data_IF_092897888775
#
_entry.id   IF_092897888775
#
_cell.length_a   1.000
_cell.length_b   1.000
_cell.length_c   1.000
_cell.angle_alpha   90.00
_cell.angle_beta   90.00
_cell.angle_gamma   90.00
#
_symmetry.space_group_name_H-M   'P 1'
#
loop_
_entity.id
_entity.type
_entity.pdbx_description
1 polymer ?
#
# COMPACT_ATOMS: atom_id res chain seq x y z
N UNK A 1 -0.30 22.61 -9.41
CA UNK A 1 -0.92 21.84 -8.33
C UNK A 1 -0.78 22.22 -6.91
N UNK A 2 0.84 22.75 -6.39
CA UNK A 2 0.25 23.22 -5.29
C UNK A 2 0.68 24.48 -5.17
N UNK A 3 1.04 25.24 -6.32
CA UNK A 3 0.60 26.88 -6.37
C UNK A 3 -0.43 27.06 -6.45
N UNK A 4 -1.62 26.08 -6.67
CA UNK A 4 -2.95 26.29 -7.08
C UNK A 4 -4.16 26.62 -5.87
N UNK A 5 -2.55 26.06 -4.51
CA UNK A 5 -3.48 26.38 -2.93
C UNK A 5 -2.48 26.69 -2.49
N UNK A 6 -1.27 26.92 -2.94
CA UNK A 6 -0.10 28.12 -1.95
C UNK A 6 0.14 29.02 -2.56
N UNK A 7 -0.08 30.93 -2.19
CA UNK A 7 0.50 31.47 -3.09
C UNK A 7 1.95 32.06 -3.19
N UNK A 8 2.80 31.47 -2.08
CA UNK A 8 3.63 31.45 -1.41
C UNK A 8 4.86 31.10 -2.48
N UNK A 9 5.40 31.69 -3.28
CA UNK A 9 6.43 31.90 -4.32
C UNK A 9 8.03 31.14 -3.18
N UNK A 10 8.45 31.61 -2.34
CA UNK A 10 9.35 31.26 -1.48
C UNK A 10 9.50 30.05 -1.27
N UNK A 11 8.43 29.44 -0.23
CA UNK A 11 7.92 28.42 0.07
C UNK A 11 8.14 27.31 -1.04
N UNK A 12 6.93 27.32 -2.22
CA UNK A 12 7.38 26.54 -3.40
C UNK A 12 8.62 26.18 -4.04
N UNK A 13 9.93 27.71 -3.75
CA UNK A 13 10.55 27.11 -4.71
C UNK A 13 11.82 26.86 -3.18
N UNK A 14 11.24 26.34 -2.36
CA UNK A 14 12.16 25.94 -1.03
C UNK A 14 11.97 24.15 -1.28
N UNK A 15 10.36 23.51 -1.69
CA UNK A 15 10.34 22.62 -2.15
C UNK A 15 10.72 22.43 -3.34
N UNK A 16 11.02 22.77 -4.40
CA UNK A 16 11.76 22.26 -5.66
C UNK A 16 13.05 22.42 -5.53
N UNK A 17 13.57 23.38 -4.38
CA UNK A 17 15.09 22.93 -4.26
C UNK A 17 15.11 21.64 -3.56
N UNK A 18 14.33 21.46 -2.52
CA UNK A 18 14.61 19.99 -1.68
C UNK A 18 14.08 18.79 -3.01
N UNK A 19 13.21 19.01 -4.03
CA UNK A 19 13.44 18.04 -4.70
C UNK A 19 14.83 17.92 -5.85
N UNK A 20 15.40 19.17 -5.66
CA UNK A 20 16.88 19.11 -6.73
C UNK A 20 17.86 18.68 -6.07
N UNK A 21 18.18 18.92 -4.89
CA UNK A 21 18.61 18.78 -3.75
C UNK A 21 19.02 17.13 -3.96
N UNK A 22 19.82 16.36 -4.68
CA UNK A 22 19.94 15.10 -4.40
C UNK A 22 20.09 14.72 -2.91
N UNK A 23 20.27 13.17 -2.90
CA UNK A 23 20.31 12.49 -0.88
C UNK A 23 21.88 12.37 -1.65
N UNK A 24 22.80 13.21 -0.49
CA UNK A 24 23.86 12.85 0.13
C UNK A 24 23.91 11.64 0.50
N UNK A 25 24.05 10.15 0.04
CA UNK A 25 24.83 9.07 0.36
C UNK A 25 26.17 8.67 0.28
N UNK A 26 26.94 8.50 0.98
CA UNK A 26 28.09 8.31 1.01
C UNK A 26 29.09 9.07 0.44
N UNK A 27 29.55 10.33 0.61
CA UNK A 27 30.04 11.31 -0.12
C UNK A 27 29.88 11.21 -1.81
N UNK A 28 29.31 10.49 -2.59
CA UNK A 28 28.76 10.94 -4.01
C UNK A 28 27.57 11.78 -4.00
N UNK A 29 27.83 12.91 -4.90
CA UNK A 29 26.53 13.49 -5.22
C UNK A 29 25.72 12.82 -6.30
N UNK A 30 24.87 11.76 -5.96
CA UNK A 30 23.87 11.12 -7.13
C UNK A 30 22.74 12.60 -7.44
N UNK A 31 22.79 12.85 -8.50
CA UNK A 31 21.57 13.30 -9.22
C UNK A 31 21.02 12.78 -9.91
N UNK A 32 19.20 12.44 -9.23
CA UNK A 32 18.73 11.59 -9.97
C UNK A 32 17.53 12.25 -11.04
N UNK A 33 18.01 12.35 -12.21
CA UNK A 33 16.60 13.09 -13.27
C UNK A 33 14.83 12.66 -13.07
N UNK A 34 14.96 11.23 -12.40
CA UNK A 34 13.70 10.79 -12.32
C UNK A 34 13.60 10.14 -10.42
N UNK A 35 12.56 10.96 -9.77
CA UNK A 35 12.65 11.04 -8.28
C UNK A 35 12.92 11.40 -7.31
N UNK A 36 12.12 11.38 -6.54
CA UNK A 36 12.62 12.35 -5.29
C UNK A 36 13.91 11.44 -4.54
N UNK A 37 15.03 11.51 -4.32
CA UNK A 37 15.93 10.60 -3.99
C UNK A 37 15.77 10.04 -2.23
N UNK A 38 15.43 8.95 -2.30
CA UNK A 38 14.65 8.38 -0.89
C UNK A 38 15.84 8.82 -0.15
N UNK A 39 15.31 9.74 0.82
CA UNK A 39 15.87 10.33 2.25
C UNK A 39 15.69 12.01 3.04
N UNK A 40 14.70 12.42 1.89
CA UNK A 40 14.54 13.58 2.22
C UNK A 40 12.86 13.29 3.47
N UNK A 41 13.20 13.98 3.93
CA UNK A 41 11.87 14.34 5.24
C UNK A 41 10.26 14.58 4.67
N UNK A 42 10.42 15.08 3.61
CA UNK A 42 9.53 15.95 2.61
C UNK A 42 8.99 14.68 2.35
N UNK A 43 9.52 13.94 1.51
CA UNK A 43 9.10 13.32 0.51
C UNK A 43 7.56 12.44 0.77
N UNK A 44 7.87 11.80 1.86
CA UNK A 44 6.07 11.29 2.21
C UNK A 44 4.94 12.17 1.96
N UNK A 45 5.44 13.42 2.64
CA UNK A 45 3.94 14.38 2.30
C UNK A 45 3.77 14.46 0.98
N UNK A 46 4.89 15.23 -0.02
CA UNK A 46 4.59 15.49 -1.34
C UNK A 46 3.85 14.65 -2.05
N UNK A 47 4.54 13.31 -1.75
CA UNK A 47 4.35 11.79 -2.84
C UNK A 47 2.55 11.72 -2.12
N UNK A 48 2.27 12.02 -1.20
CA UNK A 48 0.29 11.66 -0.53
C UNK A 48 0.00 12.71 -1.26
N UNK A 49 0.47 14.30 -1.42
CA UNK A 49 -0.39 15.42 -1.89
C UNK A 49 -0.61 15.13 -3.42
N UNK A 50 0.52 14.85 -4.16
CA UNK A 50 0.59 13.83 -5.39
C UNK A 50 -0.31 13.19 -5.75
N UNK A 51 -0.45 11.92 -5.22
CA UNK A 51 -1.50 11.01 -5.31
C UNK A 51 -2.72 11.39 -5.07
N UNK A 52 -3.35 12.57 -3.61
CA UNK A 52 -4.35 12.70 -3.83
C UNK A 52 -4.61 13.96 -5.13
N UNK A 53 -3.78 14.57 -5.63
CA UNK A 53 -4.47 15.09 -6.76
C UNK A 53 -4.83 14.42 -7.96
N UNK A 54 -4.00 13.46 -8.15
CA UNK A 54 -3.84 12.69 -9.39
C UNK A 54 -4.68 11.40 -9.26
N UNK A 55 -5.31 10.91 -8.32
CA UNK A 55 -5.90 9.56 -7.65
C UNK A 55 -6.79 10.10 -7.10
N UNK A 56 -7.18 10.25 -6.08
CA UNK A 56 -8.70 10.39 -5.10
C UNK A 56 -9.25 12.00 -5.81
N UNK A 57 -9.00 12.77 -6.52
CA UNK A 57 -9.51 14.31 -6.75
C UNK A 57 -10.43 13.24 -8.21
N UNK A 58 -8.93 13.29 -8.64
CA UNK A 58 -9.98 12.42 -10.01
C UNK A 58 -11.24 11.26 -9.99
N UNK A 59 -10.45 10.33 -8.90
CA UNK A 59 -11.95 9.37 -8.55
C UNK A 59 -12.64 9.83 -8.32
N UNK A 60 -12.91 10.62 -7.24
CA UNK A 60 -14.25 11.49 -6.68
C UNK A 60 -15.26 11.99 -7.82
N UNK A 61 -14.33 13.26 -8.47
CA UNK A 61 -15.04 14.31 -9.01
C UNK A 61 -15.65 13.24 -11.02
N UNK A 62 -14.80 12.11 -10.95
CA UNK A 62 -14.80 12.05 -12.14
C UNK A 62 -15.30 10.50 -12.48
N UNK A 63 -14.59 9.18 -11.51
CA UNK A 63 -14.68 8.18 -11.77
C UNK A 63 -15.61 7.70 -11.20
N UNK A 64 -16.31 7.83 -10.03
CA UNK A 64 -17.51 7.46 -9.27
C UNK A 64 -18.45 8.10 -10.37
N UNK A 65 -18.68 9.28 -10.83
CA UNK A 65 -19.71 9.87 -12.22
C UNK A 65 -20.15 8.76 -13.08
N UNK A 66 -18.87 8.11 -13.68
CA UNK A 66 -19.43 7.67 -14.80
C UNK A 66 -19.37 6.05 -14.42
N UNK A 67 -19.76 5.67 -13.35
CA UNK A 67 -19.55 4.33 -12.92
C UNK A 67 -20.92 3.68 -12.65
N UNK A 68 -21.54 2.67 -13.04
CA UNK A 68 -23.02 2.35 -13.29
C UNK A 68 -23.29 1.72 -11.68
N UNK A 69 -22.69 1.27 -11.05
CA UNK A 69 -22.69 0.23 -9.64
C UNK A 69 -22.32 2.04 -8.14
N UNK A 70 -22.23 1.35 -7.45
CA UNK A 70 -21.41 1.72 -5.99
C UNK A 70 -20.04 1.61 -6.12
N UNK A 71 -18.80 2.58 -6.05
CA UNK A 71 -17.46 2.43 -6.20
C UNK A 71 -17.12 3.19 -5.09
N UNK A 72 -16.08 2.61 -4.36
CA UNK A 72 -15.45 2.75 -3.38
C UNK A 72 -13.72 3.20 -3.00
N UNK A 73 -12.88 3.90 -2.96
CA UNK A 73 -11.62 3.73 -2.98
C UNK A 73 -11.33 3.42 -1.47
N UNK A 74 -10.47 3.07 -0.41
CA UNK A 74 -9.19 3.25 -0.10
C UNK A 74 -7.84 3.31 -0.08
N UNK A 75 -7.27 3.95 0.51
CA UNK A 75 -6.00 4.46 -0.18
C UNK A 75 -5.07 4.34 0.76
N UNK A 76 -3.86 4.24 1.13
CA UNK A 76 -2.94 4.32 1.69
C UNK A 76 -1.14 3.94 1.51
N UNK A 77 -0.51 5.91 1.47
CA UNK A 77 0.54 5.77 0.59
C UNK A 77 0.01 5.61 -0.97
N UNK A 78 0.85 4.51 -1.21
CA UNK A 78 0.64 3.84 -2.78
C UNK A 78 0.01 2.69 -2.73
N UNK A 79 -0.23 2.01 -2.00
CA UNK A 79 -1.48 0.79 -1.41
C UNK A 79 -2.60 1.20 -1.82
N UNK A 80 -3.63 0.64 -2.72
CA UNK A 80 -4.97 1.26 -2.78
C UNK A 80 -5.74 0.10 -3.37
N UNK A 81 -7.12 0.09 -2.67
CA UNK A 81 -8.02 -0.90 -2.98
C UNK A 81 -9.64 -0.33 -3.38
N UNK A 82 -9.89 -0.48 -4.43
CA UNK A 82 -10.90 0.16 -4.98
C UNK A 82 -12.01 -0.87 -4.99
N UNK A 83 -13.49 -0.84 -4.45
CA UNK A 83 -14.31 -1.58 -4.68
C UNK A 83 -15.13 -1.35 -5.40
N UNK A 84 -15.97 -1.99 -6.15
CA UNK A 84 -17.08 -2.02 -7.51
C UNK A 84 -17.78 -3.03 -6.99
N UNK A 85 -19.39 -2.59 -7.43
CA UNK A 85 -20.70 -3.50 -7.31
C UNK A 85 -20.37 -4.10 -8.44
N UNK A 86 -20.25 -3.77 -9.53
CA UNK A 86 -20.07 -4.46 -10.47
C UNK A 86 -18.70 -4.52 -11.36
N UNK A 87 -18.94 -5.78 -12.22
CA UNK A 87 -17.72 -6.08 -12.35
C UNK A 87 -16.93 -5.27 -13.76
N UNK A 88 -17.98 -4.91 -14.72
CA UNK A 88 -17.75 -3.82 -15.64
C UNK A 88 -17.48 -2.52 -15.40
N UNK A 89 -17.73 -2.16 -14.36
CA UNK A 89 -17.29 -0.85 -13.60
C UNK A 89 -15.53 -1.13 -13.16
N UNK A 90 -15.07 -2.19 -12.57
CA UNK A 90 -13.86 -2.62 -12.25
C UNK A 90 -13.02 -2.60 -13.24
N UNK A 91 -12.91 -3.26 -14.12
CA UNK A 91 -12.65 -3.58 -15.65
C UNK A 91 -12.73 -1.91 -15.92
N UNK A 92 -13.32 -1.26 -16.26
CA UNK A 92 -13.19 0.05 -16.73
C UNK A 92 -12.32 1.20 -15.60
N UNK A 93 -12.52 0.98 -14.65
CA UNK A 93 -12.01 1.63 -13.60
C UNK A 93 -10.06 1.48 -13.83
N UNK A 94 -10.17 0.26 -13.59
CA UNK A 94 -8.43 -0.31 -13.67
C UNK A 94 -7.72 0.32 -15.42
N UNK A 95 -8.67 0.27 -16.62
CA UNK A 95 -8.20 0.83 -17.56
C UNK A 95 -8.11 2.05 -17.61
N UNK A 96 -8.97 3.30 -17.06
CA UNK A 96 -9.26 4.54 -16.98
C UNK A 96 -7.89 4.91 -15.93
N UNK A 97 -7.27 4.22 -14.90
CA UNK A 97 -6.71 4.08 -13.73
C UNK A 97 -5.28 4.34 -14.62
N UNK A 98 -5.03 2.76 -15.15
CA UNK A 98 -3.83 2.66 -16.30
C UNK A 98 -3.77 4.13 -16.79
N UNK A 99 -4.17 4.44 -17.38
CA UNK A 99 -4.69 5.56 -18.62
C UNK A 99 -3.74 7.04 -17.85
N UNK A 100 -5.13 7.38 -16.53
CA UNK A 100 -4.33 8.22 -15.68
C UNK A 100 -3.18 8.67 -15.42
N UNK A 101 -2.39 7.36 -14.51
CA UNK A 101 -1.45 7.20 -13.79
C UNK A 101 -0.27 7.39 -15.53
N UNK A 102 -0.16 7.47 -16.66
CA UNK A 102 0.25 6.80 -17.67
C UNK A 102 0.68 8.63 -18.41
N UNK A 103 -0.16 9.44 -18.11
CA UNK A 103 -0.41 10.93 -17.90
C UNK A 103 0.64 11.80 -17.35
N UNK A 104 0.73 10.78 -15.91
CA UNK A 104 1.47 11.39 -15.18
C UNK A 104 3.31 10.70 -14.73
N UNK A 105 3.10 9.91 -16.19
CA UNK A 105 5.03 9.31 -16.13
C UNK A 105 4.97 8.23 -15.31
N UNK A 106 3.78 7.95 -14.16
CA UNK A 106 3.34 6.29 -13.32
C UNK A 106 2.88 5.30 -14.07
N UNK A 107 3.86 4.06 -13.60
CA UNK A 107 3.35 3.00 -13.83
C UNK A 107 2.72 2.16 -12.65
N UNK A 108 1.78 1.39 -13.41
CA UNK A 108 0.96 0.69 -12.57
C UNK A 108 1.59 -0.78 -12.26
N UNK A 109 1.51 -1.25 -11.07
CA UNK A 109 2.32 -2.06 -10.89
C UNK A 109 1.15 -3.31 -11.54
N UNK A 110 1.32 -4.37 -12.80
CA UNK A 110 0.36 -5.36 -13.15
C UNK A 110 0.33 -6.62 -12.31
N UNK A 111 1.19 -6.63 -11.92
CA UNK A 111 1.69 -8.13 -11.28
C UNK A 111 0.71 -8.22 -9.90
N UNK A 112 0.82 -6.89 -9.18
CA UNK A 112 -0.20 -6.72 -7.89
C UNK A 112 -1.43 -5.93 -7.76
N UNK A 113 -1.65 -5.86 -9.21
CA UNK A 113 -3.19 -5.57 -9.19
C UNK A 113 -3.82 -6.36 -9.93
N UNK A 114 -4.75 -7.05 -8.99
CA UNK A 114 -5.69 -7.92 -9.04
C UNK A 114 -7.41 -7.65 -8.87
N UNK A 115 -8.01 -8.12 -10.14
CA UNK A 115 -9.40 -8.10 -10.07
C UNK A 115 -9.64 -9.49 -9.10
N UNK A 116 -10.43 -9.31 -7.91
CA UNK A 116 -10.90 -10.30 -6.95
C UNK A 116 -12.38 -10.30 -6.67
N UNK A 117 -13.29 -11.39 -7.23
CA UNK A 117 -14.70 -11.67 -6.61
C UNK A 117 -14.97 -11.00 -5.37
N UNK A 118 -15.68 -10.56 -4.51
CA UNK A 118 -15.63 -10.27 -2.99
C UNK A 118 -17.39 -9.94 -2.71
N UNK A 119 -18.15 -10.79 -3.20
CA UNK A 119 -19.49 -10.79 -2.95
C UNK A 119 -19.91 -11.71 -1.86
N UNK A 120 -20.71 -11.20 -0.41
CA UNK A 120 -21.50 -11.65 0.22
C UNK A 120 -22.48 -12.52 -0.58
N UNK A 121 -23.12 -11.88 -0.91
CA UNK A 121 -24.48 -12.89 -1.63
C UNK A 121 -24.08 -13.82 -2.60
N UNK A 122 -23.06 -13.79 -3.80
CA UNK A 122 -22.47 -15.23 -4.79
C UNK A 122 -21.60 -16.00 -3.33
N UNK A 123 -20.94 -15.78 -2.52
CA UNK A 123 -20.54 -16.37 -1.62
C UNK A 123 -21.88 -17.17 -0.69
N UNK A 124 -22.79 -16.58 -0.36
CA UNK A 124 -24.09 -17.16 0.50
C UNK A 124 -24.74 -18.38 -0.65
N UNK A 125 -24.40 -18.20 -2.31
CA UNK A 125 -25.10 -18.89 -3.13
C UNK A 125 -23.81 -20.02 -3.17
N UNK A 126 -22.55 -20.43 -2.95
CA UNK A 126 -21.89 -21.21 -2.85
C UNK A 126 -20.91 -20.96 -3.87
N UNK A 127 -21.05 -19.66 -4.47
CA UNK A 127 -19.97 -19.01 -6.04
C UNK A 127 -18.51 -18.56 -4.98
N UNK A 128 -17.51 -19.37 -5.44
CA UNK A 128 -16.05 -19.23 -4.52
C UNK A 128 -15.93 -17.62 -5.12
N UNK A 129 -15.55 -17.22 -3.68
CA UNK A 129 -14.86 -15.57 -3.77
C UNK A 129 -13.28 -15.61 -3.51
N UNK A 130 -12.82 -15.00 -3.78
CA UNK A 130 -11.55 -14.76 -3.35
C UNK A 130 -11.29 -13.53 -2.38
N UNK A 131 -9.56 -13.77 -1.98
CA UNK A 131 -9.21 -13.07 -0.94
C UNK A 131 -8.33 -12.12 -1.26
N UNK A 132 -7.93 -11.28 -0.31
CA UNK A 132 -7.02 -9.95 -1.06
C UNK A 132 -6.21 -9.30 0.53
N UNK A 133 -4.88 -8.96 -0.04
CA UNK A 133 -3.96 -8.69 1.38
C UNK A 133 -4.00 -7.28 0.94
N UNK A 134 -4.33 -6.52 2.32
CA UNK A 134 -4.52 -5.23 2.13
C UNK A 134 -3.52 -4.35 3.86
N UNK A 135 -3.00 -3.47 3.84
CA UNK A 135 -1.86 -3.31 5.00
C UNK A 135 -1.71 -4.10 5.97
N UNK A 136 -0.94 -5.27 5.22
CA UNK A 136 -0.34 -6.62 6.01
C UNK A 136 -1.94 -7.46 6.80
N UNK A 137 -2.85 -7.47 6.22
CA UNK A 137 -4.05 -8.39 6.62
C UNK A 137 -4.78 -8.77 5.82
N UNK A 138 -5.10 -9.93 5.78
CA UNK A 138 -6.01 -10.68 4.53
C UNK A 138 -7.34 -10.52 4.40
N UNK A 139 -8.00 -10.43 4.01
CA UNK A 139 -9.29 -9.66 3.91
C UNK A 139 -10.20 -11.07 3.22
N UNK A 140 -11.52 -11.78 3.87
CA UNK A 140 -11.89 -12.45 2.78
C UNK A 140 -13.48 -13.09 3.70
N UNK A 141 -14.26 -13.95 2.90
CA UNK A 141 -15.03 -14.25 3.25
C UNK A 141 -15.44 -15.39 3.97
N UNK A 142 -16.19 -15.40 5.10
CA UNK A 142 -16.34 -16.37 5.80
C UNK A 142 -17.69 -16.23 6.37
N UNK A 143 -18.19 -17.67 6.76
CA UNK A 143 -19.41 -18.10 7.92
C UNK A 143 -19.64 -17.40 9.17
N UNK A 144 -20.14 -16.72 9.63
CA UNK A 144 -20.36 -15.83 11.25
C UNK A 144 -20.27 -17.01 11.99
N UNK A 145 -20.00 -16.39 13.00
CA UNK A 145 -19.94 -17.82 14.83
C UNK A 145 -21.34 -18.77 14.45
N UNK A 146 -21.89 -17.68 14.59
CA UNK A 146 -23.33 -18.49 14.56
C UNK A 146 -24.18 -19.24 13.02
N UNK A 147 -23.40 -19.66 12.27
CA UNK A 147 -23.32 -20.14 11.20
C UNK A 147 -24.27 -19.44 10.17
N UNK A 148 -24.92 -18.79 10.32
CA UNK A 148 -26.22 -17.71 9.57
C UNK A 148 -26.10 -16.85 8.68
N UNK A 149 -24.62 -16.35 8.72
CA UNK A 149 -24.71 -15.21 7.53
C UNK A 149 -23.47 -15.49 6.80
N UNK A 150 -23.01 -14.84 5.90
CA UNK A 150 -21.30 -14.75 5.19
C UNK A 150 -20.89 -13.50 5.61
N UNK A 151 -19.98 -13.49 6.52
CA UNK A 151 -19.40 -12.17 6.52
C UNK A 151 -17.92 -11.84 6.33
N UNK A 152 -17.57 -10.10 6.06
CA UNK A 152 -16.04 -10.51 5.74
C UNK A 152 -15.24 -10.61 7.27
N UNK A 153 -14.25 -11.16 7.00
CA UNK A 153 -13.37 -12.00 8.19
C UNK A 153 -12.02 -11.29 7.79
N UNK A 154 -11.12 -10.74 8.83
CA UNK A 154 -9.84 -10.33 8.80
C UNK A 154 -9.12 -11.23 9.73
N UNK A 155 -8.04 -11.39 8.77
CA UNK A 155 -6.46 -12.26 9.63
C UNK A 155 -5.41 -11.76 9.08
N UNK A 156 -4.53 -11.31 10.04
CA UNK A 156 -3.31 -10.71 9.84
C UNK A 156 -2.46 -11.61 8.92
N UNK A 157 -1.73 -11.35 7.85
CA UNK A 157 -1.38 -11.78 6.30
C UNK A 157 0.00 -11.80 7.22
N UNK A 158 0.05 -13.16 7.69
CA UNK A 158 1.15 -13.76 8.46
C UNK A 158 2.76 -13.82 7.58
N UNK A 159 2.46 -13.52 6.33
CA UNK A 159 3.71 -13.21 5.47
C UNK A 159 5.08 -12.49 6.18
N UNK A 160 4.82 -11.42 6.64
CA UNK A 160 6.46 -10.71 7.51
C UNK A 160 6.29 -11.34 8.75
N UNK A 161 5.11 -11.80 9.45
CA UNK A 161 5.15 -12.34 10.86
C UNK A 161 6.21 -13.44 10.08
N UNK A 162 5.43 -14.60 9.58
CA UNK A 162 6.50 -15.41 9.69
C UNK A 162 7.79 -15.79 8.94
N UNK A 163 7.87 -14.45 7.80
CA UNK A 163 9.38 -14.44 6.93
C UNK A 163 10.51 -13.96 8.46
N UNK A 164 9.92 -12.67 9.24
CA UNK A 164 10.44 -12.71 10.51
C UNK A 164 10.82 -13.94 11.48
N UNK A 165 9.44 -14.91 11.79
CA UNK A 165 10.13 -15.80 12.55
C UNK A 165 10.81 -16.43 12.41
N UNK A 166 10.80 -16.74 10.96
CA UNK A 166 11.91 -17.92 9.83
C UNK A 166 13.35 -17.39 10.13
N UNK A 167 13.32 -15.94 9.93
CA UNK A 167 15.05 -15.52 9.89
C UNK A 167 15.48 -15.51 11.61
N UNK A 168 14.32 -15.08 12.87
CA UNK A 168 15.10 -15.32 14.20
C UNK A 168 15.20 -16.57 14.00
N UNK A 169 14.60 -17.81 13.83
CA UNK A 169 14.54 -19.25 14.30
C UNK A 169 15.82 -19.50 13.43
N UNK A 170 16.27 -19.10 12.05
CA UNK A 170 17.41 -19.37 11.22
C UNK A 170 18.71 -18.56 12.16
N UNK A 171 18.89 -17.46 13.07
CA UNK A 171 19.31 -16.48 13.68
C UNK A 171 20.11 -17.39 14.70
N UNK A 172 18.86 -18.10 15.45
CA UNK A 172 18.97 -19.13 16.51
C UNK A 172 19.87 -20.09 16.72
N UNK A 173 19.48 -20.81 15.18
CA UNK A 173 20.04 -22.26 15.39
C UNK A 173 21.81 -21.55 14.72
N UNK A 174 22.32 -20.41 14.29
CA UNK A 174 23.54 -19.99 14.03
C UNK A 174 23.96 -19.43 15.38
N UNK A 175 23.29 -18.88 16.23
CA UNK A 175 24.08 -18.71 17.28
C UNK A 175 23.76 -19.48 18.92
N UNK A 176 22.97 -20.17 18.77
CA UNK A 176 22.55 -20.85 20.04
C UNK A 176 24.03 -22.02 20.42
N UNK A 177 25.04 -21.99 20.11
CA UNK A 177 26.01 -22.65 20.92
C UNK A 177 27.33 -21.13 21.06
N UNK A 178 26.84 -19.95 20.76
CA UNK A 178 28.04 -18.84 20.83
C UNK A 178 27.94 -17.69 22.09
N UNK A 179 26.51 -18.04 22.68
CA UNK A 179 26.26 -17.18 23.62
C UNK A 179 25.60 -17.73 24.64
N UNK A 180 26.07 -17.22 25.94
CA UNK A 180 25.42 -17.55 26.90
C UNK A 180 24.31 -17.56 27.07
N UNK A 181 22.92 -18.33 27.47
CA UNK A 181 21.29 -18.07 27.29
C UNK A 181 20.46 -16.91 27.60
N UNK A 182 21.15 -16.35 29.12
CA UNK A 182 20.98 -14.87 29.52
C UNK A 182 20.88 -13.96 28.67
N UNK A 183 22.41 -13.80 27.84
CA UNK A 183 22.55 -13.01 26.52
C UNK A 183 21.68 -13.15 25.34
N UNK A 184 21.31 -14.42 25.25
CA UNK A 184 21.04 -14.91 24.08
C UNK A 184 19.33 -14.50 24.11
N UNK A 185 18.81 -14.73 25.14
CA UNK A 185 17.38 -14.43 25.64
C UNK A 185 17.19 -12.73 25.67
N UNK A 186 18.22 -11.89 25.68
CA UNK A 186 17.77 -10.51 26.12
C UNK A 186 18.09 -10.01 24.10
N UNK A 187 18.74 -10.59 23.64
CA UNK A 187 18.87 -10.29 21.98
C UNK A 187 17.46 -10.64 21.47
N UNK A 188 16.88 -12.15 22.02
CA UNK A 188 15.63 -12.41 21.57
C UNK A 188 14.77 -11.22 21.66
N UNK A 189 14.73 -11.55 23.08
CA UNK A 189 13.41 -10.42 23.51
C UNK A 189 13.43 -8.59 22.18
N UNK A 190 14.66 -8.07 22.46
CA UNK A 190 15.07 -6.88 21.33
C UNK A 190 14.07 -6.99 20.24
N UNK A 191 14.87 -8.58 19.04
CA UNK A 191 14.40 -8.96 17.87
C UNK A 191 12.74 -9.01 17.89
N UNK A 192 11.92 -9.77 19.27
CA UNK A 192 10.58 -10.22 18.75
C UNK A 192 9.81 -9.39 19.73
N UNK A 193 10.41 -7.68 20.02
CA UNK A 193 9.80 -6.46 20.63
C UNK A 193 9.56 -5.48 19.10
N UNK A 194 10.65 -5.72 17.80
CA UNK A 194 10.88 -5.30 16.72
C UNK A 194 10.14 -5.87 15.87
N UNK A 195 9.35 -6.87 16.19
CA UNK A 195 8.01 -7.35 15.51
C UNK A 195 6.60 -6.52 15.33
N UNK A 196 6.23 -6.20 16.52
CA UNK A 196 5.24 -5.44 17.20
C UNK A 196 5.36 -4.35 16.99
#
# INVERSE_FOLDING_TARGET
MLETKIKDQRFIRYIIRMFKAGVLSKGELTMSDEGVPQGSVCSPIISNIFAHYVIDDWFEKVVKKHCQGKVEMFRYADDMVICCQFRNDAGRIKKALAKRLSKFRLKMNEDKTREIAFSKQDAARGIRQGAFDFLGFAFYLGVSVSGRAIIPKLKSSGKRLRSKLKKISEWMKKNRNKYPLRKLWEILCSKLWSIF
#
